data_IF_712956810418
#
_entry.id   IF_712956810418
#
_cell.length_a   1.000
_cell.length_b   1.000
_cell.length_c   1.000
_cell.angle_alpha   90.00
_cell.angle_beta   90.00
_cell.angle_gamma   90.00
#
_symmetry.space_group_name_H-M   'P 1'
#
loop_
_entity.id
_entity.type
_entity.pdbx_description
1 polymer ?
#
# COMPACT_ATOMS: atom_id res chain seq x y z
N UNK A 1 10.22 35.57 -22.07
CA UNK A 1 8.79 35.96 -21.54
C UNK A 1 8.98 34.49 -21.26
N UNK A 2 9.00 34.07 -19.80
CA UNK A 2 8.16 33.38 -18.97
C UNK A 2 7.03 32.01 -19.29
N UNK A 3 7.34 31.42 -18.33
CA UNK A 3 6.89 30.48 -17.29
C UNK A 3 6.14 29.11 -18.21
N UNK A 4 6.74 28.52 -18.02
CA UNK A 4 6.63 27.04 -18.27
C UNK A 4 7.37 26.17 -16.96
N UNK A 5 7.03 26.83 -15.84
CA UNK A 5 7.02 26.21 -14.40
C UNK A 5 5.58 25.75 -13.96
N UNK A 6 5.15 25.16 -14.43
CA UNK A 6 3.86 23.99 -13.88
C UNK A 6 4.54 22.67 -14.02
N UNK A 7 5.35 22.42 -12.80
CA UNK A 7 5.99 21.28 -12.20
C UNK A 7 5.64 20.23 -12.83
N UNK A 8 6.68 19.59 -13.41
CA UNK A 8 6.51 17.84 -13.52
C UNK A 8 6.56 17.48 -12.30
N UNK A 9 6.84 17.92 -11.19
CA UNK A 9 6.64 17.37 -9.94
C UNK A 9 4.81 17.03 -9.98
N UNK A 10 4.10 17.91 -10.16
CA UNK A 10 2.67 18.03 -9.44
C UNK A 10 1.87 17.34 -10.36
N UNK A 11 2.36 16.39 -11.11
CA UNK A 11 1.48 15.45 -12.27
C UNK A 11 2.25 14.60 -11.74
N UNK A 12 3.12 13.90 -11.23
CA UNK A 12 3.78 12.71 -10.91
C UNK A 12 3.30 12.65 -9.94
N UNK A 13 3.45 13.12 -8.53
CA UNK A 13 2.73 12.93 -7.41
C UNK A 13 1.22 12.96 -6.95
N UNK A 14 0.24 13.60 -7.77
CA UNK A 14 -0.86 13.29 -8.12
C UNK A 14 -0.93 11.72 -8.40
N UNK A 15 -0.41 11.12 -9.57
CA UNK A 15 -0.48 9.98 -10.32
C UNK A 15 -0.09 8.42 -9.64
N UNK A 16 0.79 8.96 -8.52
CA UNK A 16 1.57 8.03 -7.87
C UNK A 16 1.15 7.12 -7.07
N UNK A 17 0.21 7.90 -6.28
CA UNK A 17 -0.42 8.16 -4.59
C UNK A 17 -2.14 7.38 -4.93
N UNK A 18 -2.91 7.01 -5.66
CA UNK A 18 -4.27 6.53 -5.73
C UNK A 18 -4.32 5.38 -5.08
N UNK A 19 -2.87 4.65 -4.76
CA UNK A 19 -2.91 3.63 -4.16
C UNK A 19 -4.29 2.83 -2.39
N UNK A 20 -4.35 3.65 -2.15
CA UNK A 20 -4.72 3.49 -1.29
C UNK A 20 -6.38 4.92 -0.63
N UNK A 21 -6.26 6.17 -1.04
CA UNK A 21 -6.97 6.75 -0.58
C UNK A 21 -8.20 7.17 -1.15
N UNK A 22 -8.08 7.39 -2.79
CA UNK A 22 -8.81 8.26 -4.06
C UNK A 22 -10.38 7.53 -3.87
N UNK A 23 -10.13 6.34 -4.13
CA UNK A 23 -11.44 5.38 -4.11
C UNK A 23 -12.33 5.76 -3.01
N UNK A 24 -11.71 6.17 -1.84
CA UNK A 24 -12.51 5.97 -0.29
C UNK A 24 -13.20 7.70 -0.23
N UNK A 25 -12.37 8.44 -0.74
CA UNK A 25 -12.68 9.71 -0.11
C UNK A 25 -13.84 10.29 -1.06
N UNK A 26 -14.10 9.84 -2.25
CA UNK A 26 -15.35 10.03 -3.75
C UNK A 26 -16.36 9.13 -3.55
N UNK A 27 -16.23 8.12 -2.88
CA UNK A 27 -17.43 7.01 -2.39
C UNK A 27 -18.24 7.87 -1.21
N UNK A 28 -17.33 8.22 -0.01
CA UNK A 28 -18.09 8.85 1.32
C UNK A 28 -19.92 9.59 1.35
N UNK A 29 -19.50 10.25 0.36
CA UNK A 29 -20.81 11.01 0.50
C UNK A 29 -22.64 10.00 -0.22
N UNK A 30 -21.93 9.28 -0.92
CA UNK A 30 -23.03 8.74 -1.97
C UNK A 30 -23.33 7.06 -1.09
N UNK A 31 -22.66 6.32 -0.11
CA UNK A 31 -22.94 4.96 0.64
C UNK A 31 -23.77 5.19 1.74
N UNK A 32 -23.78 6.87 2.15
CA UNK A 32 -24.98 6.70 2.80
C UNK A 32 -26.48 6.60 3.21
N UNK A 33 -27.03 5.90 1.83
CA UNK A 33 -28.34 5.37 1.58
C UNK A 33 -28.32 4.38 0.01
N UNK A 34 -27.84 3.26 0.36
CA UNK A 34 -28.50 1.96 -0.66
C UNK A 34 -27.65 0.61 0.52
N UNK A 35 -28.27 0.48 1.71
CA UNK A 35 -28.55 -0.69 2.13
C UNK A 35 -29.11 -1.83 0.83
N UNK A 36 -28.27 -2.39 0.29
CA UNK A 36 -27.94 -3.90 -0.07
C UNK A 36 -27.51 -5.15 0.53
N UNK A 37 -27.77 -5.69 1.49
CA UNK A 37 -27.83 -6.65 2.04
C UNK A 37 -27.78 -7.80 0.44
N UNK A 38 -26.47 -8.12 -0.12
CA UNK A 38 -26.21 -8.87 -0.96
C UNK A 38 -26.17 -9.98 -0.15
N UNK A 39 -27.18 -11.13 -0.31
CA UNK A 39 -27.94 -12.61 0.29
C UNK A 39 -27.22 -13.59 -0.06
N UNK A 40 -25.36 -13.29 -0.69
CA UNK A 40 -24.54 -14.19 -0.53
C UNK A 40 -23.40 -15.02 0.51
N UNK A 41 -23.93 -14.34 1.69
CA UNK A 41 -23.19 -14.53 2.99
C UNK A 41 -23.77 -15.62 3.76
N UNK A 42 -24.62 -16.35 3.69
CA UNK A 42 -25.33 -17.69 4.60
C UNK A 42 -24.85 -18.55 4.46
N UNK A 43 -24.26 -19.04 3.55
CA UNK A 43 -23.58 -20.70 3.26
C UNK A 43 -22.25 -20.96 3.07
N UNK A 44 -21.76 -20.03 2.93
CA UNK A 44 -19.90 -20.00 3.26
C UNK A 44 -19.91 -20.05 4.87
N UNK A 45 -20.37 -18.91 5.80
CA UNK A 45 -20.47 -18.91 7.43
C UNK A 45 -20.18 -20.06 8.03
N UNK A 46 -20.81 -21.13 7.70
CA UNK A 46 -21.48 -22.34 8.33
C UNK A 46 -20.04 -23.08 8.46
N UNK A 47 -18.29 -22.68 7.63
CA UNK A 47 -17.88 -23.78 8.63
C UNK A 47 -16.59 -22.95 9.15
N UNK A 48 -16.50 -21.81 9.01
CA UNK A 48 -15.48 -20.83 9.81
C UNK A 48 -15.54 -21.36 11.21
N UNK A 49 -14.36 -21.43 11.51
CA UNK A 49 -14.04 -21.86 13.26
C UNK A 49 -15.41 -20.34 14.25
N UNK A 50 -15.92 -20.94 14.80
CA UNK A 50 -17.15 -20.07 15.30
C UNK A 50 -16.23 -18.47 16.30
N UNK A 51 -15.02 -18.78 16.29
CA UNK A 51 -14.20 -17.76 17.24
C UNK A 51 -14.05 -16.64 16.02
N UNK A 52 -13.95 -15.15 17.28
CA UNK A 52 -13.77 -14.23 16.51
C UNK A 52 -12.61 -13.69 15.98
N UNK A 53 -11.62 -14.41 16.08
CA UNK A 53 -10.05 -14.21 15.27
C UNK A 53 -10.28 -14.57 13.63
N UNK A 54 -11.19 -16.02 13.56
CA UNK A 54 -11.33 -16.69 12.06
C UNK A 54 -12.22 -15.71 11.54
N UNK A 55 -13.32 -15.22 12.15
CA UNK A 55 -14.06 -14.14 11.73
C UNK A 55 -13.83 -13.02 11.07
N UNK A 56 -13.02 -12.75 12.02
CA UNK A 56 -11.94 -11.63 11.45
C UNK A 56 -11.46 -11.31 10.93
N UNK A 57 -10.42 -12.55 9.99
CA UNK A 57 -9.60 -12.85 9.01
C UNK A 57 -10.56 -13.14 7.79
N UNK A 58 -11.77 -14.05 7.57
CA UNK A 58 -12.44 -13.77 6.48
C UNK A 58 -13.52 -12.06 6.24
N UNK A 59 -13.49 -11.38 7.35
CA UNK A 59 -13.98 -9.94 7.02
C UNK A 59 -13.14 -8.82 6.18
N UNK A 60 -11.81 -9.47 6.61
CA UNK A 60 -10.90 -8.37 6.38
C UNK A 60 -9.86 -9.20 4.91
N UNK A 61 -10.29 -10.62 4.83
CA UNK A 61 -9.80 -11.13 3.65
C UNK A 61 -10.29 -11.07 2.33
N UNK A 62 -9.95 -11.13 1.08
CA UNK A 62 -10.30 -10.73 -0.46
C UNK A 62 -10.41 -11.96 -1.47
N UNK A 63 -9.85 -12.94 -1.30
CA UNK A 63 -10.07 -14.30 -2.14
C UNK A 63 -10.86 -15.30 -1.70
N UNK A 64 -10.97 -15.40 -0.27
CA UNK A 64 -12.16 -16.44 0.49
C UNK A 64 -12.86 -15.88 1.47
N UNK A 65 -12.80 -14.30 1.51
CA UNK A 65 -13.43 -13.31 2.78
C UNK A 65 -14.59 -11.98 2.12
N UNK A 66 -15.00 -11.49 2.78
CA UNK A 66 -16.40 -11.08 2.58
C UNK A 66 -16.20 -9.43 2.35
N UNK A 67 -14.65 -8.81 2.70
CA UNK A 67 -13.89 -7.96 2.96
C UNK A 67 -15.39 -6.67 2.93
N UNK A 68 -15.29 -6.66 4.63
CA UNK A 68 -16.35 -6.01 5.28
C UNK A 68 -15.39 -5.29 6.63
N UNK A 69 -14.47 -4.38 6.50
CA UNK A 69 -13.78 -3.56 6.93
C UNK A 69 -14.28 -3.23 8.87
N UNK A 70 -15.66 -2.85 8.73
CA UNK A 70 -16.94 -2.77 10.10
C UNK A 70 -16.75 -4.00 10.69
N UNK A 71 -17.30 -5.11 10.17
CA UNK A 71 -17.02 -6.42 10.92
C UNK A 71 -16.09 -6.98 11.34
N UNK A 72 -14.76 -6.58 10.18
CA UNK A 72 -13.34 -7.19 10.39
C UNK A 72 -13.02 -6.26 12.03
N UNK A 73 -13.12 -5.05 12.08
CA UNK A 73 -12.65 -4.10 13.14
C UNK A 73 -13.53 -4.70 14.43
N UNK A 74 -14.77 -4.85 14.55
CA UNK A 74 -15.58 -5.54 15.49
C UNK A 74 -14.89 -6.71 15.91
N UNK A 75 -14.45 -7.45 15.39
CA UNK A 75 -14.07 -8.92 15.87
C UNK A 75 -12.13 -9.03 15.97
N UNK A 76 -11.69 -8.01 15.69
CA UNK A 76 -10.51 -8.00 15.79
C UNK A 76 -10.78 -7.31 17.52
N UNK A 77 -11.37 -6.84 17.48
CA UNK A 77 -11.45 -5.86 18.80
C UNK A 77 -12.23 -6.23 19.83
N UNK A 78 -13.13 -7.89 19.62
CA UNK A 78 -13.08 -8.92 20.60
C UNK A 78 -11.88 -9.67 20.87
N UNK A 79 -11.40 -10.00 20.14
CA UNK A 79 -9.83 -10.62 19.96
C UNK A 79 -8.79 -10.28 21.41
N UNK A 80 -8.47 -8.49 20.97
CA UNK A 80 -7.75 -7.92 21.47
C UNK A 80 -8.75 -7.79 23.21
N UNK A 81 -9.80 -7.74 23.21
CA UNK A 81 -10.53 -7.39 24.45
C UNK A 81 -10.70 -8.66 25.65
N UNK A 82 -10.60 -9.83 25.03
CA UNK A 82 -10.36 -10.90 25.40
C UNK A 82 -9.16 -12.16 25.56
N UNK A 83 -8.44 -10.93 25.14
CA UNK A 83 -6.62 -11.28 24.70
C UNK A 83 -6.35 -12.77 25.91
N UNK A 84 -6.50 -12.64 27.30
CA UNK A 84 -5.96 -13.49 28.18
C UNK A 84 -7.04 -14.72 28.59
N UNK A 85 -8.26 -14.67 28.06
CA UNK A 85 -9.25 -15.68 28.42
C UNK A 85 -9.25 -16.91 27.45
N UNK A 86 -9.49 -16.38 25.97
CA UNK A 86 -9.67 -17.09 24.58
C UNK A 86 -8.36 -17.16 23.46
N UNK A 87 -7.64 -16.57 23.45
CA UNK A 87 -6.88 -16.17 22.52
C UNK A 87 -5.54 -16.16 22.67
N UNK A 88 -4.51 -16.76 22.22
CA UNK A 88 -2.76 -16.51 21.93
C UNK A 88 -2.72 -15.49 21.89
N UNK A 89 -1.01 -15.62 22.30
CA UNK A 89 -0.30 -14.46 22.44
C UNK A 89 -0.17 -13.87 20.55
N UNK A 90 -0.25 -14.92 19.61
CA UNK A 90 0.00 -14.83 17.95
C UNK A 90 -1.44 -13.80 17.22
N UNK A 91 -2.58 -14.54 18.13
CA UNK A 91 -4.04 -13.75 17.42
C UNK A 91 -4.31 -12.82 17.81
N UNK A 92 -3.95 -12.37 19.18
CA UNK A 92 -4.06 -11.05 19.71
C UNK A 92 -3.10 -9.48 19.06
N UNK A 93 -1.43 -10.18 18.61
CA UNK A 93 -0.71 -9.66 18.07
C UNK A 93 -1.02 -9.23 16.87
N UNK A 94 -1.45 -10.39 15.97
CA UNK A 94 -2.10 -10.14 14.39
C UNK A 94 -3.42 -9.06 14.70
N UNK A 95 -4.26 -9.55 15.69
CA UNK A 95 -5.06 -8.26 15.88
C UNK A 95 -5.07 -7.16 15.46
N UNK A 96 -4.49 -6.50 16.97
CA UNK A 96 -3.93 -5.45 16.61
C UNK A 96 -3.24 -4.96 15.47
N UNK A 97 -2.48 -5.92 14.98
CA UNK A 97 -1.65 -5.28 13.45
C UNK A 97 -2.68 -5.18 12.73
N UNK A 98 -3.71 -5.98 12.62
CA UNK A 98 -4.78 -5.68 11.67
C UNK A 98 -5.56 -4.34 11.67
N UNK A 99 -6.03 -4.15 13.25
CA UNK A 99 -6.09 -2.76 13.45
C UNK A 99 -5.45 -1.75 13.18
N UNK A 100 -4.57 -1.79 12.87
CA UNK A 100 -3.51 -0.89 12.46
C UNK A 100 -3.73 -0.92 10.75
N UNK A 101 -4.01 -1.67 10.26
CA UNK A 101 -4.12 -1.36 8.79
C UNK A 101 -5.52 -1.07 8.37
N UNK A 102 -6.50 -1.34 9.06
CA UNK A 102 -7.89 -0.69 8.95
C UNK A 102 -7.71 0.80 9.44
N UNK A 103 -6.89 1.45 10.54
CA UNK A 103 -6.76 2.42 10.80
C UNK A 103 -6.78 2.97 9.66
N UNK A 104 -4.97 3.05 9.18
CA UNK A 104 -4.77 3.32 8.10
C UNK A 104 -4.96 3.55 6.90
N UNK A 105 -6.10 2.51 6.22
CA UNK A 105 -7.38 2.37 5.27
C UNK A 105 -8.06 3.33 5.27
N UNK A 106 -8.42 3.55 6.62
CA UNK A 106 -9.63 4.57 6.93
C UNK A 106 -8.76 6.25 6.85
N UNK A 107 -7.70 6.44 6.36
CA UNK A 107 -6.84 7.59 6.81
C UNK A 107 -6.48 8.20 8.17
N UNK A 108 -6.72 7.02 9.27
CA UNK A 108 -6.50 7.47 10.90
C UNK A 108 -5.00 7.27 11.33
N UNK A 109 -4.38 7.80 10.56
CA UNK A 109 -2.89 7.90 10.60
C UNK A 109 -2.28 7.52 12.02
N UNK A 110 -2.80 8.52 12.77
CA UNK A 110 -1.99 8.61 14.93
C UNK A 110 -2.31 7.49 15.31
N UNK A 111 -3.96 6.71 15.18
CA UNK A 111 -4.45 5.75 15.99
C UNK A 111 -3.68 4.42 15.00
N UNK A 112 -3.36 4.38 14.06
CA UNK A 112 -2.65 2.95 13.22
C UNK A 112 -1.32 3.21 13.96
N UNK A 113 -0.02 5.23 14.04
CA UNK A 113 0.83 4.16 14.26
C UNK A 113 0.87 4.10 16.15
N UNK A 114 -0.24 4.72 16.99
CA UNK A 114 -0.31 3.93 18.56
C UNK A 114 -0.13 2.44 18.66
N UNK A 115 -1.21 1.76 17.29
CA UNK A 115 -1.22 0.26 17.63
C UNK A 115 0.35 -0.41 17.24
N UNK A 116 0.98 0.05 16.33
CA UNK A 116 2.17 -0.23 15.54
C UNK A 116 2.99 0.10 16.89
N UNK A 117 3.55 1.16 17.47
CA UNK A 117 4.89 1.11 18.70
C UNK A 117 4.31 0.31 19.60
N UNK A 118 2.78 0.43 19.85
CA UNK A 118 3.00 -0.85 20.95
C UNK A 118 3.20 -2.38 20.59
N UNK A 119 2.82 -2.45 19.66
CA UNK A 119 3.43 -3.80 19.13
C UNK A 119 4.98 -3.90 18.45
N UNK A 120 6.05 -2.70 18.27
CA UNK A 120 7.07 -2.84 18.25
C UNK A 120 7.80 -2.93 19.98
N UNK A 121 6.94 -2.46 20.50
CA UNK A 121 7.68 -2.08 22.13
C UNK A 121 7.51 -3.72 22.93
N UNK A 122 6.24 -4.15 22.04
CA UNK A 122 6.05 -5.77 23.00
C UNK A 122 6.88 -7.07 22.33
N UNK A 123 7.00 -6.72 20.69
CA UNK A 123 7.57 -7.85 19.85
C UNK A 123 9.21 -7.37 19.37
N UNK A 124 9.25 -6.37 19.52
CA UNK A 124 10.64 -6.03 19.01
C UNK A 124 10.53 -6.29 17.67
N UNK A 125 12.14 -6.26 17.03
CA UNK A 125 12.28 -7.04 15.54
C UNK A 125 11.74 -8.40 14.67
N UNK A 126 10.98 -8.89 16.20
CA UNK A 126 10.50 -10.66 15.90
C UNK A 126 8.94 -10.47 14.87
N UNK A 127 8.46 -9.23 15.12
CA UNK A 127 6.94 -8.33 14.51
C UNK A 127 7.12 -7.84 13.26
N UNK A 128 8.57 -7.80 12.84
CA UNK A 128 8.94 -6.94 11.86
C UNK A 128 7.69 -6.70 10.50
N UNK A 129 6.45 -7.12 10.03
CA UNK A 129 5.65 -6.46 9.40
C UNK A 129 5.05 -5.35 9.68
N UNK A 130 5.58 -4.54 11.33
CA UNK A 130 5.19 -3.24 11.14
C UNK A 130 5.77 -2.28 11.18
N UNK A 131 7.21 -2.49 10.30
CA UNK A 131 7.50 -1.42 9.89
C UNK A 131 7.20 -1.41 8.32
N UNK A 132 6.36 -2.58 7.63
CA UNK A 132 6.05 -1.98 6.06
C UNK A 132 5.27 -1.01 6.24
N UNK A 133 4.40 -1.49 7.50
CA UNK A 133 2.63 -0.62 7.85
C UNK A 133 3.79 1.27 8.51
N UNK A 134 4.66 0.99 8.89
CA UNK A 134 4.76 2.19 9.52
C UNK A 134 5.11 3.29 8.33
N UNK A 135 5.91 2.46 7.03
CA UNK A 135 6.17 3.28 6.08
C UNK A 135 4.94 3.44 5.36
N UNK A 136 4.37 3.17 5.06
CA UNK A 136 2.73 3.58 4.44
C UNK A 136 2.48 4.56 5.55
N UNK A 137 2.17 4.51 6.41
CA UNK A 137 1.27 5.23 7.79
C UNK A 137 2.10 6.50 7.42
N UNK A 138 3.32 7.08 7.49
CA UNK A 138 3.96 7.72 7.82
C UNK A 138 4.63 8.32 5.96
N UNK A 139 4.46 8.23 4.95
CA UNK A 139 4.53 8.03 4.28
C UNK A 139 3.24 8.90 3.77
N UNK A 140 1.89 8.43 3.89
CA UNK A 140 0.84 9.04 3.40
C UNK A 140 0.25 10.22 3.98
N UNK A 141 0.89 10.45 5.41
CA UNK A 141 1.05 11.52 6.40
C UNK A 141 1.51 12.46 5.80
N UNK A 142 2.77 12.20 5.28
CA UNK A 142 3.22 13.34 5.02
C UNK A 142 2.84 13.50 3.91
N UNK A 143 2.39 13.06 2.72
CA UNK A 143 1.57 13.54 1.47
C UNK A 143 0.09 14.09 2.08
N UNK A 144 -0.67 13.67 3.13
CA UNK A 144 -1.80 14.28 3.34
C UNK A 144 -2.23 15.29 3.87
N UNK A 145 -1.00 15.45 4.89
CA UNK A 145 -0.91 16.77 6.24
C UNK A 145 0.17 17.28 6.31
N UNK A 146 1.36 17.14 4.89
CA UNK A 146 2.36 17.92 5.20
C UNK A 146 2.95 18.09 5.64
N UNK A 147 3.94 16.68 6.87
CA UNK A 147 4.39 16.50 7.50
C UNK A 147 5.69 16.62 7.00
N UNK A 148 6.64 17.04 7.08
CA UNK A 148 8.12 16.67 6.15
C UNK A 148 8.98 15.70 6.98
N UNK A 149 8.74 15.45 8.33
CA UNK A 149 9.08 14.62 9.25
C UNK A 149 8.88 13.07 8.85
N UNK A 150 7.70 12.83 8.61
CA UNK A 150 7.36 11.79 8.08
C UNK A 150 8.09 11.13 6.85
N UNK A 151 8.20 11.91 6.20
CA UNK A 151 8.99 11.48 5.02
C UNK A 151 10.45 10.38 5.49
N UNK A 152 10.97 10.94 6.50
CA UNK A 152 12.19 10.35 6.57
C UNK A 152 12.08 9.29 7.92
N UNK A 153 11.13 8.81 8.25
CA UNK A 153 10.61 8.16 9.53
C UNK A 153 9.95 6.67 8.26
N UNK A 154 8.91 7.27 7.50
CA UNK A 154 8.81 6.60 6.12
C UNK A 154 10.01 5.70 5.68
N UNK A 155 11.16 6.26 5.30
CA UNK A 155 12.66 5.82 4.65
C UNK A 155 12.78 4.92 5.65
N UNK A 156 13.27 5.58 6.84
CA UNK A 156 13.69 4.70 7.88
C UNK A 156 13.08 3.09 8.30
N UNK A 157 11.81 3.25 8.42
CA UNK A 157 10.51 2.42 8.29
C UNK A 157 10.76 0.92 7.21
N UNK A 158 10.76 1.66 5.87
CA UNK A 158 11.12 0.85 5.19
C UNK A 158 12.84 0.38 5.10
N UNK A 159 13.54 1.05 5.36
CA UNK A 159 14.82 0.46 5.39
C UNK A 159 15.19 -0.73 6.56
N UNK A 160 14.24 -0.62 7.58
CA UNK A 160 14.34 -1.92 8.40
C UNK A 160 13.50 -3.03 7.96
N UNK A 161 12.48 -2.83 6.84
CA UNK A 161 11.40 -3.99 6.43
C UNK A 161 12.32 -4.83 5.36
N UNK A 162 13.46 -4.01 4.96
CA UNK A 162 13.85 -4.19 3.89
C UNK A 162 15.33 -5.10 4.20
N UNK A 163 16.07 -4.85 5.49
CA UNK A 163 16.82 -5.57 6.05
C UNK A 163 16.20 -7.05 6.98
N UNK A 164 15.25 -7.21 6.81
CA UNK A 164 14.73 -8.52 7.14
C UNK A 164 14.04 -9.10 6.20
N UNK A 165 13.49 -8.29 4.86
CA UNK A 165 13.15 -8.85 3.53
C UNK A 165 13.49 -8.31 2.48
N UNK A 166 14.88 -8.35 1.68
CA UNK A 166 15.56 -7.81 1.07
C UNK A 166 15.37 -8.57 -0.09
N UNK A 167 14.32 -9.22 -0.37
CA UNK A 167 13.40 -9.43 -1.54
C UNK A 167 12.59 -8.64 -1.97
N UNK A 168 11.82 -7.70 -1.06
CA UNK A 168 10.31 -7.45 -1.30
C UNK A 168 10.65 -5.80 -2.92
N UNK A 169 9.74 -6.45 -3.28
CA UNK A 169 9.44 -5.29 -5.26
C UNK A 169 8.56 -4.71 -4.27
N UNK A 170 7.65 -4.56 -3.50
CA UNK A 170 7.02 -3.70 -2.62
C UNK A 170 7.22 -2.69 -1.86
N UNK A 171 8.24 -2.98 -0.93
CA UNK A 171 8.83 -1.83 -0.18
C UNK A 171 10.24 -1.40 -0.62
N UNK A 172 10.55 -2.10 -1.52
CA UNK A 172 11.49 -1.09 -2.60
C UNK A 172 11.04 -0.11 -3.36
N UNK A 173 9.68 -0.39 -3.54
CA UNK A 173 8.87 0.17 -4.75
C UNK A 173 8.23 2.04 -3.98
N UNK A 174 8.01 1.04 -2.53
CA UNK A 174 7.07 2.06 -1.85
C UNK A 174 8.37 2.82 -1.07
N UNK A 175 9.71 2.53 -0.74
CA UNK A 175 11.07 3.81 -0.75
C UNK A 175 11.50 4.20 -1.76
N UNK A 176 11.09 3.89 -2.77
CA UNK A 176 11.80 4.58 -3.93
C UNK A 176 10.46 6.06 -4.30
N UNK A 177 9.13 5.74 -4.28
CA UNK A 177 8.57 6.28 -3.90
C UNK A 177 8.60 7.72 -3.18
N UNK A 178 8.59 7.27 -1.50
CA UNK A 178 9.38 7.88 -0.72
C UNK A 178 10.46 8.86 -1.03
N UNK A 179 11.91 8.50 -1.78
CA UNK A 179 12.73 8.95 -2.27
C UNK A 179 12.56 10.19 -3.09
N UNK A 180 11.41 9.80 -4.41
CA UNK A 180 10.78 10.22 -5.11
C UNK A 180 10.28 11.78 -4.75
N UNK A 181 9.52 11.51 -3.65
CA UNK A 181 8.35 12.53 -2.76
C UNK A 181 9.80 13.77 -2.26
N UNK A 182 11.08 13.40 -1.69
CA UNK A 182 11.58 13.99 -0.81
C UNK A 182 12.86 14.59 -2.09
N UNK A 183 12.79 14.12 -3.34
CA UNK A 183 13.88 14.65 -4.49
C UNK A 183 15.06 14.10 -4.52
N UNK A 184 15.15 12.66 -4.50
CA UNK A 184 16.34 12.09 -3.68
C UNK A 184 16.74 10.82 -4.72
N UNK A 185 16.36 11.52 -6.39
CA UNK A 185 16.09 10.88 -7.62
C UNK A 185 17.23 10.10 -8.14
N UNK A 186 18.78 9.98 -7.42
CA UNK A 186 19.97 9.04 -7.65
C UNK A 186 20.18 8.09 -6.42
N UNK A 187 19.31 8.18 -5.59
CA UNK A 187 19.21 7.21 -4.20
C UNK A 187 18.56 6.06 -4.47
N UNK A 188 17.34 6.27 -5.07
CA UNK A 188 16.30 5.78 -6.22
C UNK A 188 17.10 4.82 -6.80
N UNK A 189 17.76 4.79 -7.57
CA UNK A 189 18.68 3.85 -8.73
C UNK A 189 19.27 2.61 -7.93
N UNK A 190 19.77 2.37 -6.67
CA UNK A 190 20.65 1.06 -6.25
C UNK A 190 19.49 0.49 -5.38
N UNK A 191 18.82 1.11 -4.74
CA UNK A 191 17.07 0.85 -4.66
C UNK A 191 16.38 -0.24 -5.68
N UNK A 192 16.17 0.31 -6.49
CA UNK A 192 15.52 -0.59 -7.76
C UNK A 192 16.14 -1.23 -8.60
N UNK A 193 17.77 -1.06 -8.71
CA UNK A 193 18.14 -2.17 -9.11
C UNK A 193 18.58 -3.66 -8.58
N UNK A 194 18.68 -3.20 -7.42
CA UNK A 194 18.08 -4.45 -6.34
C UNK A 194 16.80 -4.81 -6.42
N UNK A 195 16.04 -4.35 -6.06
CA UNK A 195 14.59 -4.64 -6.55
C UNK A 195 14.57 -5.60 -8.07
N UNK A 196 15.07 -5.14 -8.90
CA UNK A 196 15.22 -5.78 -10.18
C UNK A 196 15.99 -6.73 -10.09
N UNK A 197 16.80 -7.26 -9.48
CA UNK A 197 17.56 -8.57 -9.17
C UNK A 197 16.63 -9.19 -8.46
N UNK A 198 15.49 -9.57 -7.94
CA UNK A 198 14.65 -10.33 -7.70
C UNK A 198 13.63 -10.42 -8.07
N UNK A 199 13.02 -9.20 -8.74
CA UNK A 199 11.55 -8.96 -9.41
C UNK A 199 12.09 -8.69 -10.85
N UNK A 200 12.64 -9.16 -11.98
CA UNK A 200 13.20 -8.65 -13.09
C UNK A 200 12.24 -8.35 -14.01
N UNK A 201 10.87 -8.68 -13.82
CA UNK A 201 9.97 -8.22 -14.65
C UNK A 201 8.93 -7.50 -14.17
N UNK A 202 8.66 -6.83 -13.08
CA UNK A 202 7.71 -6.11 -12.07
C UNK A 202 7.74 -4.47 -12.66
N UNK A 203 6.14 -4.52 -13.28
CA UNK A 203 5.96 -2.82 -13.48
C UNK A 203 5.80 -1.93 -12.72
N UNK A 204 6.14 -2.08 -11.36
CA UNK A 204 6.47 -1.06 -10.67
C UNK A 204 7.43 -0.77 -10.34
N UNK A 205 8.73 -1.71 -10.41
CA UNK A 205 9.88 -1.37 -9.91
C UNK A 205 10.63 -0.56 -11.20
N UNK A 206 10.30 -0.93 -12.68
CA UNK A 206 10.98 -0.59 -13.76
C UNK A 206 10.07 1.01 -14.24
N UNK A 207 8.62 1.10 -13.72
CA UNK A 207 8.27 2.72 -13.43
C UNK A 207 8.78 3.53 -12.87
N UNK A 208 9.29 3.35 -11.49
CA UNK A 208 9.76 3.87 -10.65
C UNK A 208 11.22 3.81 -11.09
N UNK A 209 12.22 2.63 -11.86
CA UNK A 209 13.29 3.71 -12.48
C UNK A 209 13.65 4.33 -13.67
N UNK A 210 12.41 4.24 -14.47
CA UNK A 210 12.15 5.41 -15.74
C UNK A 210 11.68 6.46 -14.66
N UNK A 211 10.98 7.00 -14.18
CA UNK A 211 11.09 8.14 -12.82
C UNK A 211 12.43 8.52 -12.54
N UNK A 212 13.04 7.84 -12.14
CA UNK A 212 14.54 7.91 -10.92
C UNK A 212 15.52 8.36 -12.37
N UNK A 213 15.58 8.23 -13.45
CA UNK A 213 16.73 7.75 -14.94
C UNK A 213 16.08 9.06 -15.60
N UNK A 214 14.59 9.67 -15.41
CA UNK A 214 14.08 10.91 -16.13
C UNK A 214 14.77 11.90 -15.29
N UNK A 215 14.37 12.17 -14.18
CA UNK A 215 15.14 13.46 -13.32
C UNK A 215 16.62 12.79 -12.98
N UNK A 216 17.31 12.20 -13.30
CA UNK A 216 19.18 12.47 -13.24
C UNK A 216 19.25 12.33 -15.03
N UNK A 217 18.11 12.73 -15.81
CA UNK A 217 18.61 13.60 -17.23
C UNK A 217 19.37 12.12 -18.24
N UNK A 218 19.00 11.08 -17.61
CA UNK A 218 19.26 9.62 -18.97
C UNK A 218 17.60 9.59 -19.51
N UNK A 219 16.88 10.68 -20.03
CA UNK A 219 16.21 10.01 -20.78
C UNK A 219 15.94 9.20 -21.99
N UNK A 220 16.57 8.71 -22.41
CA UNK A 220 16.54 7.42 -23.35
C UNK A 220 16.37 5.72 -22.25
N UNK A 221 17.34 5.93 -21.66
CA UNK A 221 17.26 4.49 -20.53
C UNK A 221 15.52 4.53 -19.59
N UNK A 222 15.51 5.71 -19.66
CA UNK A 222 14.18 6.60 -18.56
C UNK A 222 12.51 6.03 -19.68
N UNK A 223 13.19 6.04 -21.29
CA UNK A 223 11.81 5.74 -21.90
C UNK A 223 11.81 3.85 -22.23
N UNK A 224 13.25 3.27 -22.08
CA UNK A 224 13.77 1.66 -22.47
C UNK A 224 12.68 0.84 -20.87
N UNK A 225 13.13 1.87 -19.59
CA UNK A 225 12.41 1.49 -18.08
C UNK A 225 10.41 1.11 -18.36
N UNK A 226 10.27 2.38 -19.30
CA UNK A 226 8.95 3.02 -19.10
C UNK A 226 8.03 1.94 -19.84
N UNK A 227 9.03 1.40 -21.26
CA UNK A 227 8.40 1.05 -22.26
C UNK A 227 7.91 -0.58 -21.66
N UNK A 228 9.00 -1.12 -21.02
CA UNK A 228 9.21 -2.52 -20.51
C UNK A 228 8.11 -2.10 -19.48
N UNK A 229 7.87 -1.59 -18.22
CA UNK A 229 6.78 -1.35 -17.43
C UNK A 229 5.64 -1.44 -17.94
N UNK A 230 5.21 -0.69 -19.13
CA UNK A 230 4.19 -0.77 -19.98
C UNK A 230 3.47 -1.99 -20.73
N UNK A 231 4.54 -2.31 -21.37
CA UNK A 231 4.03 -3.96 -21.49
C UNK A 231 3.99 -5.15 -20.60
N UNK A 232 4.54 -4.93 -19.51
CA UNK A 232 4.22 -5.91 -17.84
C UNK A 232 2.81 -5.94 -17.61
N UNK A 233 3.10 -4.11 -17.28
CA UNK A 233 1.56 -3.88 -16.60
C UNK A 233 -0.13 -3.85 -17.60
N UNK A 234 0.11 -3.79 -18.75
CA UNK A 234 -0.70 -4.64 -19.94
C UNK A 234 -0.87 -5.92 -19.53
N UNK A 235 -0.35 -6.86 -18.59
CA UNK A 235 -0.69 -8.33 -18.91
C UNK A 235 -1.05 -8.30 -17.17
N UNK A 236 -1.55 -7.54 -16.92
CA UNK A 236 -2.01 -7.51 -15.30
C UNK A 236 -3.86 -7.63 -15.71
N UNK A 237 -4.21 -8.44 -14.87
CA UNK A 237 -5.90 -8.77 -14.92
C UNK A 237 -6.25 -7.57 -13.19
N UNK A 238 -7.27 -6.99 -12.66
CA UNK A 238 -7.68 -6.81 -11.48
C UNK A 238 -6.87 -7.64 -10.54
N UNK A 239 -7.18 -9.20 -10.63
CA UNK A 239 -6.75 -9.95 -8.99
C UNK A 239 -5.04 -9.82 -9.08
N UNK A 240 -4.25 -10.00 -9.81
CA UNK A 240 -2.91 -9.85 -10.64
C UNK A 240 -2.23 -8.45 -9.71
N UNK A 241 -3.19 -7.53 -10.07
CA UNK A 241 -2.82 -5.86 -9.39
C UNK A 241 -3.42 -5.81 -8.43
N UNK A 242 -4.44 -6.38 -7.56
CA UNK A 242 -4.54 -6.62 -6.33
C UNK A 242 -4.00 -7.38 -5.28
N UNK A 243 -3.56 -8.50 -5.91
CA UNK A 243 -2.34 -8.96 -4.84
C UNK A 243 -1.08 -8.17 -4.65
N UNK A 244 -1.08 -7.11 -5.15
CA UNK A 244 0.28 -6.22 -4.68
C UNK A 244 -0.25 -5.65 -3.48
N UNK A 245 -1.10 -5.23 -3.10
CA UNK A 245 -1.95 -4.24 -2.43
C UNK A 245 -2.90 -5.23 -2.01
N UNK A 246 -3.24 -6.43 -1.03
CA UNK A 246 -4.07 -7.35 -0.34
C UNK A 246 -5.18 -6.61 0.49
N UNK A 247 -4.46 -5.13 0.91
CA UNK A 247 -5.47 -4.70 2.02
C UNK A 247 -6.36 -3.79 1.37
N UNK A 248 -6.46 -3.52 0.05
CA UNK A 248 -7.26 -2.87 -0.40
C UNK A 248 -8.68 -3.27 -0.81
N UNK A 249 -9.62 -2.76 -1.01
CA UNK A 249 -11.05 -3.07 -1.33
C UNK A 249 -11.05 -3.64 -2.92
N UNK A 250 -11.28 -4.90 -3.27
CA UNK A 250 -11.54 -5.65 -4.12
C UNK A 250 -12.26 -4.89 -5.55
N UNK A 251 -13.12 -3.93 -5.23
CA UNK A 251 -14.06 -3.34 -5.32
C UNK A 251 -13.21 -2.36 -6.35
N UNK A 252 -12.36 -1.94 -5.97
CA UNK A 252 -11.18 -0.82 -6.22
C UNK A 252 -10.50 -1.33 -7.27
N UNK A 253 -10.06 -2.57 -7.08
CA UNK A 253 -8.63 -2.63 -8.06
C UNK A 253 -8.84 -2.83 -9.52
N UNK A 254 -10.08 -2.77 -10.61
CA UNK A 254 -9.73 -2.42 -11.71
C UNK A 254 -9.36 -1.09 -12.06
N UNK A 255 -10.14 -0.42 -11.24
CA UNK A 255 -9.96 1.47 -10.97
C UNK A 255 -8.58 1.38 -11.12
N UNK A 256 -7.83 1.08 -9.61
CA UNK A 256 -6.67 0.94 -9.25
C UNK A 256 -5.73 0.36 -10.95
N UNK A 257 -6.12 -0.97 -11.17
CA UNK A 257 -4.71 -0.67 -12.43
C UNK A 257 -5.01 0.15 -13.36
N UNK A 258 -6.30 0.67 -13.76
CA UNK A 258 -6.31 1.05 -14.83
C UNK A 258 -5.44 2.78 -14.89
N UNK A 259 -6.36 2.97 -13.24
CA UNK A 259 -4.83 4.16 -12.93
C UNK A 259 -3.56 3.82 -13.21
N UNK A 260 -2.82 2.77 -12.71
CA UNK A 260 -1.63 2.08 -12.50
C UNK A 260 -0.97 2.76 -14.16
N UNK A 261 -1.90 1.94 -15.25
CA UNK A 261 -1.89 1.64 -16.50
C UNK A 261 -1.62 3.08 -17.10
N UNK A 262 -2.31 3.84 -16.85
CA UNK A 262 -2.43 5.37 -17.35
C UNK A 262 -1.31 6.43 -16.70
N UNK A 263 -1.07 5.92 -15.47
CA UNK A 263 0.64 6.66 -14.97
C UNK A 263 1.38 6.16 -15.96
N UNK A 264 1.59 4.50 -15.98
CA UNK A 264 3.21 4.22 -17.07
C UNK A 264 2.90 4.88 -18.09
N UNK A 265 1.72 5.14 -19.33
CA UNK A 265 1.34 5.59 -20.17
C UNK A 265 1.89 6.90 -20.31
N UNK A 266 1.68 7.88 -19.26
CA UNK A 266 1.90 9.47 -19.01
C UNK A 266 3.41 9.55 -19.06
N UNK A 267 3.94 8.64 -18.40
CA UNK A 267 5.57 8.86 -17.96
C UNK A 267 6.07 8.50 -18.92
N UNK A 268 5.66 7.56 -20.31
CA UNK A 268 6.50 6.70 -21.32
C UNK A 268 6.73 8.47 -22.04
N UNK A 269 5.34 9.24 -22.07
CA UNK A 269 5.28 10.64 -22.64
C UNK A 269 6.39 11.66 -22.30
N UNK A 270 6.82 11.55 -21.02
CA UNK A 270 7.90 12.42 -20.78
C UNK A 270 8.73 12.30 -21.28
N UNK A 271 9.01 11.01 -22.31
CA UNK A 271 10.43 10.76 -22.66
C UNK A 271 10.44 10.67 -24.47
N UNK A 272 9.79 11.29 -25.02
CA UNK A 272 9.43 11.74 -26.44
C UNK A 272 9.71 12.55 -26.64
#
# INVERSE_FOLDING_TARGET
>A
MRGRDISVLSVAITLLAVIVGGAILLRSEQLFFSGQQDNKTDSAFTSIADDSFSKAQYHFGHTEGAYDLVLARRYYTDVTLNATAKFNKSEVSMSWYQLARIDFLEGKYGSAETKLKMLEKEFGDSFYNVYYIEGLVYGYRARDIGNKEDWQLAEEAFKKFLAVKPESPWARTDLSWVYFAQGKFADMIPVLEEGLEYEPESPWLHNMYGLALLNTGQNDLANEHFSFAQERARLLDPEGWGAAYPGNDPAGWGVGLAEFQAVIDGNLQLTE
#
